data_IF_094373945279
#
_entry.id   IF_094373945279
#
_cell.length_a   1.000
_cell.length_b   1.000
_cell.length_c   1.000
_cell.angle_alpha   90.00
_cell.angle_beta   90.00
_cell.angle_gamma   90.00
#
_symmetry.space_group_name_H-M   'P 1'
#
loop_
_entity.id
_entity.type
_entity.pdbx_description
1 polymer ?
#
# COMPACT_ATOMS: atom_id res chain seq x y z
N UNK A 1 -17.14 -47.61 -45.96
CA UNK A 1 -18.35 -47.16 -46.64
C UNK A 1 -19.23 -46.16 -46.02
N UNK A 2 -19.06 -44.45 -46.64
CA UNK A 2 -20.04 -44.11 -47.04
C UNK A 2 -20.92 -43.65 -46.05
N UNK A 3 -20.74 -42.29 -46.09
CA UNK A 3 -21.45 -41.18 -46.64
C UNK A 3 -23.24 -40.93 -45.92
N UNK A 4 -24.08 -40.16 -45.70
CA UNK A 4 -23.68 -38.80 -46.14
C UNK A 4 -24.80 -37.79 -44.71
N UNK A 5 -24.56 -37.05 -44.23
CA UNK A 5 -25.06 -35.71 -44.81
C UNK A 5 -27.12 -35.34 -44.51
N UNK A 6 -26.95 -34.50 -43.42
CA UNK A 6 -28.21 -33.58 -44.17
C UNK A 6 -27.90 -32.20 -42.92
N UNK A 7 -27.93 -31.03 -43.48
CA UNK A 7 -28.15 -30.14 -43.42
C UNK A 7 -29.18 -29.15 -43.49
N UNK A 8 -29.37 -28.57 -42.60
CA UNK A 8 -30.68 -27.31 -42.89
C UNK A 8 -29.96 -25.78 -42.00
N UNK A 9 -29.99 -25.15 -42.88
CA UNK A 9 -29.89 -23.60 -43.31
C UNK A 9 -30.95 -22.90 -42.85
N UNK A 10 -31.24 -21.56 -42.56
CA UNK A 10 -30.71 -20.58 -42.37
C UNK A 10 -31.56 -19.56 -41.26
N UNK A 11 -31.05 -18.34 -40.63
CA UNK A 11 -31.77 -17.47 -40.97
C UNK A 11 -30.31 -16.43 -40.36
N UNK A 12 -30.10 -15.29 -41.44
CA UNK A 12 -29.37 -14.00 -41.24
C UNK A 12 -30.30 -12.87 -41.01
N UNK A 13 -29.47 -11.98 -40.16
CA UNK A 13 -29.75 -10.36 -39.63
C UNK A 13 -28.35 -9.80 -40.05
N UNK A 14 -28.25 -8.98 -40.95
CA UNK A 14 -26.84 -8.50 -41.46
C UNK A 14 -27.92 -6.78 -40.93
N UNK A 15 -27.01 -5.67 -40.70
CA UNK A 15 -27.03 -4.58 -40.82
C UNK A 15 -25.15 -3.76 -40.73
N UNK A 16 -25.12 -3.09 -41.33
CA UNK A 16 -23.95 -2.79 -41.46
C UNK A 16 -22.79 -2.04 -41.30
N UNK A 17 -21.36 -2.17 -42.09
CA UNK A 17 -20.32 -1.10 -41.82
C UNK A 17 -20.84 0.36 -42.08
N UNK A 18 -19.98 1.13 -41.60
CA UNK A 18 -19.87 2.61 -42.05
C UNK A 18 -18.27 3.04 -41.50
N UNK A 19 -17.55 3.29 -42.14
CA UNK A 19 -15.99 3.74 -42.31
C UNK A 19 -15.95 4.79 -42.93
N UNK A 20 -15.14 5.73 -41.88
CA UNK A 20 -14.49 7.26 -42.74
C UNK A 20 -14.32 8.19 -41.55
N UNK A 21 -13.28 8.55 -41.08
CA UNK A 21 -12.12 9.17 -41.94
C UNK A 21 -10.84 9.81 -41.60
N UNK A 22 -9.27 9.11 -41.73
CA UNK A 22 -8.20 9.90 -41.71
C UNK A 22 -8.26 11.65 -41.31
N UNK A 23 -7.12 11.85 -40.13
CA UNK A 23 -6.56 12.98 -40.77
C UNK A 23 -6.39 13.99 -39.70
N UNK A 24 -5.01 14.05 -38.93
CA UNK A 24 -4.15 15.31 -38.66
C UNK A 24 -4.61 15.91 -37.91
N UNK A 25 -3.03 16.54 -37.32
CA UNK A 25 -2.38 17.03 -36.87
C UNK A 25 -2.28 17.71 -35.42
N UNK A 26 -0.91 17.77 -34.93
CA UNK A 26 -0.35 18.55 -33.56
C UNK A 26 -1.13 20.14 -33.68
N UNK A 27 -1.17 20.79 -32.12
CA UNK A 27 -0.40 22.06 -31.67
C UNK A 27 -0.46 21.87 -30.65
N UNK A 28 0.47 22.30 -29.98
CA UNK A 28 0.98 22.83 -28.44
C UNK A 28 -0.32 24.24 -28.39
N UNK A 29 -0.57 24.27 -26.93
CA UNK A 29 -0.19 25.21 -25.88
C UNK A 29 -0.90 25.66 -24.61
N UNK A 30 -0.23 25.97 -23.65
CA UNK A 30 -0.76 26.14 -22.22
C UNK A 30 -2.06 27.12 -22.12
N UNK A 31 -2.46 26.95 -21.30
CA UNK A 31 -3.24 27.96 -20.23
C UNK A 31 -4.16 27.89 -19.23
N UNK A 32 -3.18 28.53 -17.63
CA UNK A 32 -3.63 28.63 -16.25
C UNK A 32 -5.03 28.90 -16.14
N UNK A 33 -5.62 28.21 -15.14
CA UNK A 33 -6.33 28.79 -14.31
C UNK A 33 -8.00 28.90 -14.28
N UNK A 34 -8.54 28.56 -13.25
CA UNK A 34 -9.93 29.19 -13.31
C UNK A 34 -10.65 28.35 -11.75
N UNK A 35 -10.52 29.07 -10.90
CA UNK A 35 -11.45 28.90 -9.77
C UNK A 35 -12.36 28.01 -9.90
N UNK A 36 -12.80 27.32 -8.90
CA UNK A 36 -14.06 26.58 -8.88
C UNK A 36 -14.67 27.30 -8.12
N UNK A 37 -15.99 27.45 -8.28
CA UNK A 37 -17.00 27.86 -7.80
C UNK A 37 -17.62 26.96 -7.15
N UNK A 38 -18.12 27.12 -6.09
CA UNK A 38 -18.82 26.61 -5.27
C UNK A 38 -19.92 27.13 -5.16
N UNK A 39 -21.48 25.68 -5.63
CA UNK A 39 -22.65 25.55 -6.11
C UNK A 39 -23.31 25.51 -4.56
N UNK A 40 -23.50 25.81 -3.68
CA UNK A 40 -24.62 25.51 -2.64
C UNK A 40 -26.15 24.95 -3.39
N UNK A 41 -26.54 23.94 -3.06
CA UNK A 41 -28.04 23.37 -3.57
C UNK A 41 -28.35 23.05 -2.29
N UNK A 42 -29.25 23.87 -1.75
CA UNK A 42 -31.09 23.35 -1.20
C UNK A 42 -32.12 23.54 -2.25
N UNK A 43 -32.89 22.89 -1.88
CA UNK A 43 -33.47 21.82 -0.86
C UNK A 43 -34.66 20.82 -1.83
N UNK A 44 -35.41 20.23 -1.33
CA UNK A 44 -36.62 20.33 -1.15
C UNK A 44 -36.92 18.45 -1.15
N UNK A 45 -37.30 18.21 -0.14
CA UNK A 45 -37.93 16.67 0.21
C UNK A 45 -39.69 17.44 0.57
N UNK A 46 -40.87 16.95 0.20
CA UNK A 46 -42.55 17.17 0.53
C UNK A 46 -42.72 16.21 1.53
N UNK A 47 -43.09 15.89 2.56
CA UNK A 47 -44.27 15.11 3.21
C UNK A 47 -45.04 16.13 4.43
N UNK A 48 -46.17 15.97 4.94
CA UNK A 48 -47.38 16.61 5.05
C UNK A 48 -47.44 16.90 6.76
N UNK A 49 -47.45 18.25 7.15
CA UNK A 49 -49.02 18.59 8.37
C UNK A 49 -49.22 17.92 9.39
N UNK A 50 -49.46 18.41 10.56
CA UNK A 50 -50.28 18.28 11.52
C UNK A 50 -49.76 18.53 13.13
N UNK A 51 -49.42 20.12 13.60
CA UNK A 51 -50.73 20.36 14.34
C UNK A 51 -50.98 20.25 15.77
N UNK A 52 -50.66 20.65 17.10
CA UNK A 52 -50.27 22.01 17.57
C UNK A 52 -49.97 21.96 19.09
N UNK A 53 -49.32 22.79 20.11
CA UNK A 53 -49.26 23.59 21.35
C UNK A 53 -48.39 22.47 22.25
N UNK A 54 -47.54 23.06 22.26
CA UNK A 54 -47.67 24.08 23.79
C UNK A 54 -46.45 25.23 24.27
N UNK A 55 -46.56 26.60 24.04
CA UNK A 55 -45.89 27.38 24.39
C UNK A 55 -44.85 27.02 25.98
N UNK A 56 -44.13 27.70 26.19
CA UNK A 56 -43.39 28.32 27.29
C UNK A 56 -41.76 29.27 26.92
N UNK A 57 -41.87 30.25 27.23
CA UNK A 57 -40.58 31.50 27.09
C UNK A 57 -39.94 31.78 28.20
N UNK A 58 -38.80 32.17 28.05
CA UNK A 58 -37.86 33.68 28.75
C UNK A 58 -37.59 32.79 30.35
N UNK A 59 -36.66 33.18 30.72
CA UNK A 59 -36.35 33.52 31.94
C UNK A 59 -34.27 34.07 31.16
N UNK A 60 -33.78 35.29 31.45
CA UNK A 60 -32.87 35.71 31.66
C UNK A 60 -32.89 36.45 32.67
N UNK A 61 -31.41 36.81 33.62
CA UNK A 61 -31.14 37.46 34.44
C UNK A 61 -29.97 36.88 35.34
N UNK A 62 -28.59 37.16 35.50
CA UNK A 62 -28.31 38.69 35.61
C UNK A 62 -26.56 38.08 36.02
N UNK A 63 -25.78 39.43 35.43
CA UNK A 63 -24.55 39.28 35.78
C UNK A 63 -24.05 39.41 37.30
N UNK A 64 -22.34 39.07 37.41
CA UNK A 64 -21.80 38.77 38.11
C UNK A 64 -20.10 39.41 38.16
N UNK A 65 -20.05 40.54 37.93
CA UNK A 65 -18.76 40.69 37.35
C UNK A 65 -17.61 40.37 39.25
N UNK A 66 -16.32 39.76 38.82
CA UNK A 66 -15.13 40.16 39.88
C UNK A 66 -14.39 40.38 38.84
N UNK A 67 -13.34 41.32 38.66
CA UNK A 67 -12.33 41.45 38.52
C UNK A 67 -11.21 41.06 39.39
N UNK A 68 -9.87 40.75 39.04
CA UNK A 68 -8.95 41.07 39.57
C UNK A 68 -7.38 41.24 38.77
N UNK A 69 -6.79 42.59 38.56
CA UNK A 69 -5.80 43.26 38.02
C UNK A 69 -4.55 42.48 39.04
N UNK A 70 -3.87 42.60 37.92
CA UNK A 70 -2.06 42.81 37.69
C UNK A 70 -1.77 42.97 36.14
N UNK A 71 -1.83 44.28 35.91
CA UNK A 71 -0.53 45.01 36.19
C UNK A 71 0.59 45.12 35.81
N UNK A 72 0.91 45.63 34.50
CA UNK A 72 1.07 46.87 33.89
C UNK A 72 2.69 46.89 34.32
N UNK A 73 3.30 47.02 33.11
CA UNK A 73 4.04 48.45 32.85
C UNK A 73 3.90 48.28 31.18
N UNK A 74 3.83 49.42 30.20
CA UNK A 74 4.11 50.86 29.93
C UNK A 74 3.19 51.28 28.83
N UNK A 75 2.35 52.15 29.26
CA UNK A 75 3.06 53.68 28.82
C UNK A 75 2.53 54.39 27.44
N UNK A 76 1.15 55.07 27.13
CA UNK A 76 1.04 55.77 26.16
C UNK A 76 2.08 56.76 26.40
N UNK A 77 2.28 57.54 25.32
CA UNK A 77 2.93 58.98 25.02
C UNK A 77 3.44 59.00 23.86
N UNK A 78 3.51 59.62 22.76
CA UNK A 78 3.55 60.44 21.43
C UNK A 78 3.66 59.94 20.46
N UNK A 79 2.88 60.68 19.86
CA UNK A 79 3.37 61.15 18.20
C UNK A 79 3.97 60.37 17.14
N UNK A 80 2.72 60.54 16.14
CA UNK A 80 2.95 59.45 14.86
C UNK A 80 4.58 59.49 14.33
N UNK A 81 5.17 58.55 14.63
CA UNK A 81 6.40 58.47 13.82
C UNK A 81 6.21 57.72 12.39
N UNK A 82 6.80 57.48 11.11
CA UNK A 82 5.88 57.31 10.13
C UNK A 82 7.04 55.73 10.31
N UNK A 83 5.82 54.65 10.89
CA UNK A 83 6.46 53.90 10.82
C UNK A 83 7.18 52.66 9.33
N UNK A 84 8.68 52.84 9.29
CA UNK A 84 8.95 51.95 8.51
C UNK A 84 8.81 50.52 8.56
N UNK A 85 8.10 49.98 7.33
CA UNK A 85 7.68 49.01 7.52
C UNK A 85 8.46 47.89 6.84
N UNK A 86 9.67 48.43 6.82
CA UNK A 86 10.55 47.52 6.16
C UNK A 86 11.44 46.74 7.06
N UNK A 87 11.26 46.69 8.02
CA UNK A 87 12.51 46.01 9.55
C UNK A 87 11.53 44.46 9.63
N UNK A 88 12.59 43.29 8.89
CA UNK A 88 12.06 42.42 9.26
C UNK A 88 12.31 41.79 10.57
N UNK A 89 11.26 41.50 11.19
CA UNK A 89 11.63 40.60 12.85
C UNK A 89 12.12 40.34 13.25
N UNK A 90 13.22 40.13 14.10
CA UNK A 90 14.49 39.34 14.16
C UNK A 90 13.89 37.79 14.62
N UNK A 91 15.10 37.32 13.93
CA UNK A 91 14.83 35.34 13.93
C UNK A 91 14.80 35.26 15.48
N UNK A 92 13.89 34.08 15.59
CA UNK A 92 14.11 33.76 17.12
C UNK A 92 15.17 33.26 17.47
N UNK A 93 15.40 32.48 18.72
CA UNK A 93 16.81 32.47 19.37
C UNK A 93 16.92 30.77 19.14
N UNK A 94 17.87 30.43 18.36
CA UNK A 94 18.36 29.64 17.55
C UNK A 94 18.44 28.51 18.61
N UNK A 95 19.14 28.17 20.10
CA UNK A 95 18.78 27.29 20.99
C UNK A 95 17.56 27.24 21.15
N UNK A 96 16.88 28.29 21.34
CA UNK A 96 15.27 27.98 22.33
C UNK A 96 14.48 27.05 21.07
N UNK A 97 14.61 27.41 19.57
CA UNK A 97 14.33 26.50 18.51
C UNK A 97 14.51 25.24 18.40
N UNK A 98 16.03 25.03 18.43
CA UNK A 98 16.15 23.71 18.88
C UNK A 98 15.71 22.68 19.98
N UNK A 99 15.79 23.25 21.08
CA UNK A 99 14.90 22.74 22.19
C UNK A 99 13.69 22.17 21.83
N UNK A 100 13.05 23.51 21.29
CA UNK A 100 11.35 22.91 20.95
C UNK A 100 11.41 22.21 19.85
N UNK A 101 12.36 21.75 18.75
CA UNK A 101 12.29 20.67 17.86
C UNK A 101 13.01 19.20 18.69
N UNK A 102 13.42 19.60 19.89
CA UNK A 102 14.25 18.00 20.80
C UNK A 102 13.12 17.75 21.28
N UNK A 103 12.06 18.53 22.08
CA UNK A 103 10.79 18.42 22.89
C UNK A 103 9.49 17.61 21.39
N UNK A 104 9.58 18.62 21.17
CA UNK A 104 8.56 17.97 19.84
C UNK A 104 9.05 16.12 19.51
N UNK A 105 10.33 15.61 19.50
CA UNK A 105 10.68 14.59 19.04
C UNK A 105 10.23 13.76 20.24
N UNK A 106 10.89 14.12 21.48
CA UNK A 106 10.52 13.28 22.55
C UNK A 106 9.03 13.35 22.76
N UNK A 107 8.32 14.30 22.74
CA UNK A 107 7.23 13.85 22.80
C UNK A 107 6.22 12.81 21.68
N UNK A 108 6.86 13.13 20.43
CA UNK A 108 6.05 12.12 19.55
C UNK A 108 6.73 10.42 19.85
N UNK A 109 7.69 10.32 20.40
CA UNK A 109 8.06 9.03 20.85
C UNK A 109 7.52 8.52 22.27
N UNK A 110 7.45 9.25 22.95
CA UNK A 110 6.50 9.14 24.00
C UNK A 110 5.12 8.84 23.80
N UNK A 111 4.24 9.72 23.20
CA UNK A 111 3.04 9.34 22.64
C UNK A 111 3.14 7.88 22.06
N UNK A 112 3.83 7.34 21.37
CA UNK A 112 3.77 6.31 20.13
C UNK A 112 4.45 5.26 21.23
N UNK A 113 5.06 5.13 21.80
CA UNK A 113 5.16 4.31 23.17
C UNK A 113 4.17 4.22 24.03
N UNK A 114 2.29 5.42 24.32
CA UNK A 114 1.77 5.26 25.25
C UNK A 114 0.52 5.04 24.11
N UNK A 115 0.62 4.76 23.06
CA UNK A 115 -0.21 4.36 21.90
C UNK A 115 -0.17 3.03 22.05
N UNK A 116 1.21 2.19 21.96
CA UNK A 116 1.32 0.53 21.77
C UNK A 116 0.99 0.10 23.05
N UNK A 117 1.40 1.00 24.38
CA UNK A 117 0.96 0.44 25.33
C UNK A 117 -0.45 -0.37 25.91
N UNK A 118 -1.32 1.22 25.37
CA UNK A 118 -2.86 0.75 25.08
C UNK A 118 -3.14 -0.53 23.96
N UNK A 119 -2.47 -0.77 22.71
CA UNK A 119 -2.80 -1.93 22.12
C UNK A 119 -2.60 -3.20 23.14
N UNK A 120 -1.09 -3.24 23.48
CA UNK A 120 -0.70 -4.10 24.38
C UNK A 120 -2.18 -4.81 25.60
N UNK A 121 -2.51 -3.32 26.11
CA UNK A 121 -3.77 -3.85 26.95
C UNK A 121 -4.93 -4.35 26.58
N UNK A 122 -5.00 -4.31 25.55
CA UNK A 122 -6.57 -5.11 25.14
C UNK A 122 -6.31 -6.69 24.95
N UNK A 123 -7.21 -7.19 24.87
CA UNK A 123 -7.53 -9.09 24.91
C UNK A 123 -6.82 -9.39 23.59
N UNK A 124 -5.22 -10.37 23.74
CA UNK A 124 -4.80 -10.35 22.45
C UNK A 124 -3.80 -9.61 22.50
N UNK A 125 -3.54 -8.55 22.96
CA UNK A 125 -2.40 -7.83 21.86
C UNK A 125 -1.48 -7.88 22.61
N UNK A 126 -0.93 -8.16 23.61
CA UNK A 126 0.71 -8.63 24.17
C UNK A 126 1.36 -9.65 23.43
N UNK A 127 0.30 -10.65 23.15
CA UNK A 127 0.87 -11.88 22.66
C UNK A 127 1.24 -11.44 20.81
N UNK A 128 0.20 -10.44 20.28
CA UNK A 128 0.37 -9.52 18.86
C UNK A 128 1.86 -9.25 19.05
N UNK A 129 1.91 -8.29 20.00
CA UNK A 129 2.59 -7.21 19.91
C UNK A 129 4.23 -7.89 20.16
N UNK A 130 4.25 -8.82 20.70
CA UNK A 130 5.38 -10.25 20.55
C UNK A 130 5.37 -10.55 19.45
N UNK A 131 4.73 -11.19 18.51
CA UNK A 131 4.87 -11.58 17.78
C UNK A 131 5.59 -10.57 16.20
N UNK A 132 4.98 -9.38 16.56
CA UNK A 132 5.97 -8.26 15.25
C UNK A 132 6.82 -8.10 15.51
N UNK A 133 7.50 -8.41 17.08
CA UNK A 133 8.76 -8.03 17.19
C UNK A 133 9.60 -9.52 17.14
N UNK A 134 8.79 -10.79 16.64
CA UNK A 134 9.47 -11.77 16.34
C UNK A 134 10.54 -12.08 15.16
N UNK A 135 11.12 -12.65 14.95
CA UNK A 135 11.93 -13.06 13.85
C UNK A 135 10.83 -14.21 13.08
N UNK A 136 10.38 -13.87 11.66
CA UNK A 136 9.57 -14.33 10.92
C UNK A 136 8.36 -14.06 10.84
N UNK A 137 7.92 -12.71 11.46
CA UNK A 137 6.52 -12.19 11.71
C UNK A 137 6.12 -12.02 9.93
N UNK A 138 7.11 -11.12 9.52
CA UNK A 138 6.90 -10.95 7.93
C UNK A 138 6.62 -12.14 7.05
N UNK A 139 6.45 -13.52 7.33
CA UNK A 139 5.80 -14.90 6.95
C UNK A 139 5.01 -15.58 7.12
N UNK A 140 4.83 -15.26 8.48
CA UNK A 140 3.45 -15.42 9.46
C UNK A 140 1.84 -15.28 8.82
N UNK A 141 1.01 -16.31 8.74
CA UNK A 141 -0.35 -16.10 8.46
C UNK A 141 -1.28 -15.64 9.75
N UNK A 142 -1.57 -14.73 9.63
CA UNK A 142 -2.31 -14.07 10.56
C UNK A 142 -4.18 -14.76 10.61
N UNK A 143 -4.69 -14.75 12.08
CA UNK A 143 -6.19 -15.05 11.98
C UNK A 143 -6.61 -13.67 11.71
N UNK A 144 -8.33 -13.36 11.41
CA UNK A 144 -9.22 -12.44 11.10
C UNK A 144 -8.81 -11.74 12.21
N UNK A 145 -8.39 -11.92 14.02
CA UNK A 145 -8.61 -11.58 15.20
C UNK A 145 -7.26 -10.69 15.33
N UNK A 146 -6.17 -11.30 14.54
CA UNK A 146 -4.97 -10.87 15.00
C UNK A 146 -5.03 -9.75 14.15
N UNK A 147 -5.20 -9.94 12.50
CA UNK A 147 -5.45 -8.68 11.49
C UNK A 147 -6.11 -7.34 11.97
N UNK A 148 -7.00 -7.23 13.07
CA UNK A 148 -7.17 -6.11 13.47
C UNK A 148 -6.04 -5.18 14.25
N UNK A 149 -5.29 -6.02 15.11
CA UNK A 149 -4.05 -5.37 15.60
C UNK A 149 -3.41 -4.99 14.25
N UNK A 150 -3.39 -5.98 13.58
CA UNK A 150 -2.16 -5.46 12.64
C UNK A 150 -2.61 -3.86 11.55
N UNK A 151 -3.50 -3.99 11.43
CA UNK A 151 -4.74 -2.57 11.09
C UNK A 151 -4.10 -1.36 11.72
N UNK A 152 -4.22 -1.56 13.31
CA UNK A 152 -3.91 -0.76 14.64
C UNK A 152 -2.25 -0.01 14.05
N UNK A 153 -1.40 -1.12 14.50
CA UNK A 153 -0.11 -1.09 14.44
C UNK A 153 0.37 -0.54 13.14
N UNK A 154 -0.55 -0.77 11.78
CA UNK A 154 0.83 -0.01 10.91
C UNK A 154 -0.41 1.71 10.49
N UNK A 155 -1.44 2.06 11.24
CA UNK A 155 -2.13 3.42 11.50
C UNK A 155 -1.22 4.33 12.41
N UNK A 156 -1.19 3.34 13.48
CA UNK A 156 -0.20 4.20 14.22
C UNK A 156 1.30 4.39 14.26
N UNK A 157 1.70 3.24 13.59
CA UNK A 157 2.91 3.61 12.92
C UNK A 157 3.82 4.79 11.78
N UNK A 158 2.33 4.58 10.55
CA UNK A 158 2.16 5.77 9.87
C UNK A 158 1.76 6.76 10.30
N UNK A 159 0.96 7.16 11.47
CA UNK A 159 0.49 8.81 11.88
C UNK A 159 1.71 9.56 12.64
N UNK A 160 2.53 8.02 13.37
CA UNK A 160 3.70 8.81 13.95
C UNK A 160 5.47 9.02 12.87
N UNK A 161 4.68 8.52 11.77
CA UNK A 161 5.75 8.57 10.77
C UNK A 161 5.64 10.26 9.96
N UNK A 162 4.20 10.00 9.72
CA UNK A 162 4.02 11.41 9.68
C UNK A 162 4.22 12.72 9.45
N UNK A 163 4.54 12.26 11.57
CA UNK A 163 4.34 13.44 12.31
C UNK A 163 5.71 13.97 12.35
N UNK A 164 6.43 12.52 12.16
CA UNK A 164 8.04 12.85 12.26
C UNK A 164 8.79 13.92 11.08
N UNK A 165 8.08 12.71 9.90
CA UNK A 165 7.99 13.77 8.80
C UNK A 165 7.67 14.99 8.62
N UNK A 166 6.27 15.57 9.12
CA UNK A 166 6.09 17.68 9.36
C UNK A 166 7.04 17.85 9.83
N UNK A 167 7.77 17.07 11.20
CA UNK A 167 8.96 17.77 12.50
C UNK A 167 10.06 17.88 11.41
N UNK A 168 10.50 17.28 10.57
CA UNK A 168 11.44 16.66 9.78
C UNK A 168 11.91 18.30 8.53
N UNK A 169 10.36 18.51 8.28
CA UNK A 169 10.27 19.80 6.98
C UNK A 169 10.52 21.05 7.74
N UNK A 170 10.13 21.54 9.37
CA UNK A 170 9.93 22.33 10.00
C UNK A 170 11.10 22.42 10.25
N UNK A 171 12.43 21.80 10.66
CA UNK A 171 13.49 21.47 11.00
C UNK A 171 14.32 21.87 10.11
N UNK A 172 14.45 21.47 8.92
CA UNK A 172 15.26 21.52 7.89
C UNK A 172 14.82 23.31 7.20
N UNK A 173 13.68 23.77 7.24
CA UNK A 173 13.52 25.36 6.93
C UNK A 173 13.68 26.33 7.84
N UNK A 174 13.29 25.78 9.29
CA UNK A 174 14.29 27.12 10.33
C UNK A 174 15.76 26.48 10.51
N UNK A 175 16.64 25.75 9.98
CA UNK A 175 17.71 25.58 9.64
C UNK A 175 17.98 26.51 8.19
N UNK A 176 17.29 26.12 7.50
CA UNK A 176 17.67 27.08 6.11
C UNK A 176 17.69 28.36 6.27
N UNK A 177 16.46 28.79 6.82
CA UNK A 177 16.52 30.48 7.67
C UNK A 177 17.44 30.91 8.58
N UNK A 178 18.29 29.86 9.36
CA UNK A 178 19.22 30.28 10.37
C UNK A 178 20.49 30.73 9.30
N UNK A 179 20.43 29.82 8.58
CA UNK A 179 21.80 29.82 7.48
C UNK A 179 21.65 31.35 7.07
N UNK A 180 20.24 31.82 6.27
CA UNK A 180 20.57 32.32 5.44
C UNK A 180 20.89 34.38 6.49
N UNK A 181 19.88 33.74 7.47
CA UNK A 181 20.71 35.16 8.81
C UNK A 181 22.11 35.21 9.04
N UNK A 182 22.58 34.10 9.06
CA UNK A 182 24.36 34.06 9.31
C UNK A 182 24.74 34.75 8.19
N UNK A 183 24.44 34.00 6.78
CA UNK A 183 24.65 35.19 5.73
C UNK A 183 24.89 36.33 5.52
N UNK A 184 23.36 36.46 5.83
CA UNK A 184 22.99 38.51 5.74
C UNK A 184 23.89 39.04 6.85
N UNK A 185 24.09 38.88 8.22
CA UNK A 185 24.53 39.41 9.36
C UNK A 185 26.00 39.09 8.67
N UNK A 186 26.52 38.38 8.23
CA UNK A 186 28.23 38.26 7.50
C UNK A 186 28.10 38.91 6.85
N UNK A 187 27.46 39.57 5.90
CA UNK A 187 27.35 40.61 4.49
C UNK A 187 27.60 42.00 4.85
N UNK A 188 26.73 42.40 6.22
CA UNK A 188 26.65 44.01 6.19
C UNK A 188 28.29 44.38 7.29
N UNK A 189 28.96 43.33 7.86
CA UNK A 189 30.48 44.15 8.23
C UNK A 189 31.33 43.65 7.39
N UNK A 190 31.25 43.53 6.21
CA UNK A 190 32.67 43.94 5.08
C UNK A 190 32.25 45.01 4.62
N UNK A 191 32.10 45.66 4.67
CA UNK A 191 31.66 46.84 3.64
C UNK A 191 32.34 48.09 4.20
N UNK A 192 33.29 48.06 5.46
CA UNK A 192 33.73 49.40 6.49
C UNK A 192 34.86 48.77 6.65
N UNK A 193 35.60 47.91 6.21
CA UNK A 193 37.07 47.41 6.44
C UNK A 193 37.97 47.81 5.49
N UNK A 194 38.37 48.77 4.67
CA UNK A 194 39.31 48.65 3.84
C UNK A 194 40.51 48.11 4.32
N UNK A 195 41.10 47.69 5.26
CA UNK A 195 42.24 47.13 5.59
C UNK A 195 42.40 45.52 4.95
N UNK A 196 40.67 44.77 4.98
CA UNK A 196 40.71 43.04 4.67
C UNK A 196 40.86 43.00 2.86
N UNK A 197 40.75 44.23 2.18
CA UNK A 197 40.80 44.24 1.22
C UNK A 197 41.86 43.66 0.57
N UNK A 198 43.26 44.04 0.90
CA UNK A 198 44.63 44.16 0.75
C UNK A 198 44.81 42.33 1.29
N UNK A 199 44.15 42.18 1.67
CA UNK A 199 44.95 40.26 2.20
C UNK A 199 43.98 39.47 1.34
N UNK A 200 43.26 40.00 0.43
CA UNK A 200 43.09 38.40 -0.98
C UNK A 200 43.81 38.25 -1.89
N UNK A 201 45.05 38.51 -1.54
CA UNK A 201 45.61 38.06 -3.18
C UNK A 201 46.67 37.33 -2.86
N UNK A 202 46.39 36.39 -1.80
CA UNK A 202 47.73 35.20 -1.42
C UNK A 202 47.15 34.40 -0.32
N UNK A 203 45.99 33.47 -0.61
CA UNK A 203 46.01 32.30 0.02
C UNK A 203 45.15 31.40 -0.87
N UNK A 204 45.46 30.25 -1.59
CA UNK A 204 44.92 29.02 -2.31
C UNK A 204 45.41 28.51 -1.15
N UNK A 205 44.20 28.18 -0.56
CA UNK A 205 45.00 27.36 0.81
C UNK A 205 43.33 27.42 1.46
N UNK A 206 42.69 25.81 1.34
CA UNK A 206 41.16 26.16 2.16
C UNK A 206 41.01 26.89 3.22
N UNK A 207 39.68 27.56 2.71
CA UNK A 207 39.45 28.30 3.81
C UNK A 207 38.61 26.99 4.70
N UNK A 208 39.16 25.86 5.34
CA UNK A 208 38.83 25.97 6.63
C UNK A 208 37.57 26.54 7.22
N UNK A 209 36.54 26.05 6.75
CA UNK A 209 35.29 26.34 7.33
C UNK A 209 35.22 25.28 8.76
N UNK A 210 35.93 25.67 10.06
CA UNK A 210 35.52 25.15 11.00
C UNK A 210 33.86 24.73 10.88
N UNK A 211 33.79 23.32 10.75
CA UNK A 211 32.44 23.16 10.53
C UNK A 211 32.06 22.77 11.94
N UNK A 212 31.55 24.26 12.29
CA UNK A 212 30.93 23.73 13.96
C UNK A 212 29.49 23.45 13.01
N UNK A 213 29.59 22.53 13.54
CA UNK A 213 28.23 21.22 12.90
C UNK A 213 26.76 22.04 13.46
N UNK A 214 26.34 22.68 12.56
CA UNK A 214 25.02 23.86 12.57
C UNK A 214 24.20 23.31 14.14
N UNK A 215 23.26 24.34 15.12
CA UNK A 215 23.14 23.82 16.68
C UNK A 215 21.88 22.64 15.79
N UNK A 216 21.31 22.92 14.69
CA UNK A 216 20.48 21.64 13.53
C UNK A 216 20.78 20.56 13.35
N UNK A 217 22.10 20.16 13.03
CA UNK A 217 22.55 18.99 13.01
C UNK A 217 22.17 17.82 13.81
N UNK A 218 22.38 18.22 14.65
CA UNK A 218 22.01 16.80 16.08
C UNK A 218 20.70 16.82 16.11
N UNK A 219 19.84 17.32 16.25
CA UNK A 219 18.15 17.24 15.92
C UNK A 219 17.86 17.27 14.70
N UNK A 220 18.38 17.31 13.99
CA UNK A 220 17.77 17.01 12.29
C UNK A 220 18.60 15.39 11.86
N UNK A 221 19.62 14.96 12.50
CA UNK A 221 20.02 13.71 12.27
C UNK A 221 18.92 12.57 13.39
N UNK A 222 19.01 13.22 14.36
CA UNK A 222 17.95 12.28 14.93
C UNK A 222 16.58 12.43 14.51
N UNK A 223 15.82 13.45 14.34
CA UNK A 223 14.49 13.21 13.33
C UNK A 223 14.49 12.60 12.53
N UNK A 224 15.60 12.72 11.51
CA UNK A 224 15.70 11.64 10.52
C UNK A 224 15.87 10.22 10.58
N UNK A 225 16.88 9.71 11.65
CA UNK A 225 17.32 8.13 11.83
C UNK A 225 16.10 7.65 12.30
N UNK A 226 14.80 8.47 13.74
CA UNK A 226 13.66 8.08 13.82
C UNK A 226 12.48 7.77 13.16
N UNK A 227 12.72 9.08 11.77
CA UNK A 227 11.79 8.80 10.75
C UNK A 227 12.11 7.81 9.92
N UNK A 228 13.22 7.43 9.35
CA UNK A 228 14.15 6.60 8.54
C UNK A 228 13.24 4.92 9.43
N UNK A 229 14.15 4.70 10.80
CA UNK A 229 13.46 3.70 11.55
C UNK A 229 11.84 3.30 11.08
N UNK A 230 11.23 4.17 11.55
CA UNK A 230 9.53 4.03 11.39
C UNK A 230 8.91 3.47 10.03
N UNK A 231 9.68 4.08 9.32
CA UNK A 231 9.43 3.98 7.74
C UNK A 231 9.99 2.37 7.34
N UNK A 232 11.04 2.08 7.85
CA UNK A 232 11.56 0.77 7.98
C UNK A 232 10.27 -0.28 8.42
N UNK A 233 10.04 -0.32 9.84
CA UNK A 233 9.01 -1.22 10.76
C UNK A 233 7.35 -0.91 9.88
N UNK A 234 7.13 0.15 9.02
CA UNK A 234 5.94 0.30 8.71
C UNK A 234 6.00 -0.35 7.23
N UNK A 235 7.17 -0.45 6.39
CA UNK A 235 6.97 -1.80 5.00
C UNK A 235 6.98 -2.59 5.61
N UNK A 236 7.63 -3.46 6.61
CA UNK A 236 7.74 -4.66 7.05
C UNK A 236 6.32 -5.15 7.11
N UNK A 237 5.23 -3.89 8.40
CA UNK A 237 4.13 -4.09 8.67
C UNK A 237 2.79 -4.18 7.60
N UNK A 238 3.39 -3.38 6.24
CA UNK A 238 2.42 -3.23 5.63
C UNK A 238 2.30 -4.47 3.86
N UNK A 239 4.17 -4.76 4.00
CA UNK A 239 4.21 -6.49 3.50
C UNK A 239 3.30 -7.26 4.25
N UNK A 240 3.53 -7.80 5.59
CA UNK A 240 2.99 -8.66 6.52
C UNK A 240 1.45 -8.75 6.17
N UNK A 241 0.94 -7.38 6.16
CA UNK A 241 -0.46 -6.97 6.00
C UNK A 241 -1.27 -7.54 4.38
N UNK A 242 -0.50 -7.15 3.67
CA UNK A 242 -0.67 -7.39 2.24
C UNK A 242 -0.43 -9.12 1.68
N UNK A 243 0.38 -9.74 1.87
CA UNK A 243 0.81 -10.77 2.07
C UNK A 243 -0.20 -11.80 2.51
N UNK A 244 -0.66 -11.29 3.85
CA UNK A 244 -2.02 -12.12 4.55
C UNK A 244 -2.76 -12.36 3.59
N UNK A 245 -3.82 -10.63 3.32
CA UNK A 245 -4.95 -10.15 2.66
C UNK A 245 -4.56 -11.17 1.53
N UNK A 246 -3.71 -10.74 0.54
CA UNK A 246 -3.47 -11.17 -0.92
C UNK A 246 -3.46 -13.65 -0.83
N UNK A 247 -3.49 -13.67 0.31
CA UNK A 247 -3.41 -15.39 0.66
C UNK A 247 -4.38 -15.77 0.76
N UNK A 248 -5.30 -14.87 1.86
CA UNK A 248 -7.00 -14.79 2.09
C UNK A 248 -7.92 -14.80 0.30
N UNK A 249 -7.44 -13.58 -0.01
CA UNK A 249 -7.98 -13.31 -1.59
C UNK A 249 -7.54 -14.24 -2.64
N UNK A 250 -7.08 -15.26 -2.93
CA UNK A 250 -6.41 -16.21 -3.06
C UNK A 250 -7.03 -17.26 -3.22
N UNK A 251 -7.42 -17.31 -1.90
CA UNK A 251 -8.16 -19.17 -1.19
C UNK A 251 -9.26 -18.36 -1.37
N UNK A 252 -9.82 -17.65 -1.13
CA UNK A 252 -11.79 -17.83 -0.84
C UNK A 252 -12.41 -17.03 -1.46
N UNK A 253 -11.64 -15.94 -2.55
CA UNK A 253 -12.57 -14.93 -3.20
C UNK A 253 -12.17 -14.56 -4.90
N UNK A 254 -10.90 -15.21 -5.04
CA UNK A 254 -10.50 -14.99 -6.73
C UNK A 254 -11.32 -16.28 -7.05
N UNK A 255 -11.65 -16.13 -8.58
CA UNK A 255 -11.97 -17.59 -9.35
C UNK A 255 -10.90 -18.36 -9.32
N UNK A 256 -11.06 -19.99 -9.30
CA UNK A 256 -9.70 -20.69 -9.36
C UNK A 256 -9.02 -19.82 -10.88
N UNK A 257 -7.46 -20.43 -11.00
CA UNK A 257 -6.78 -20.15 -12.04
C UNK A 257 -7.49 -21.30 -13.32
N UNK A 258 -7.66 -20.81 -14.53
CA UNK A 258 -7.87 -21.76 -15.54
C UNK A 258 -6.33 -22.92 -15.60
N UNK A 259 -7.00 -23.80 -16.29
CA UNK A 259 -5.71 -24.82 -16.44
C UNK A 259 -5.09 -24.26 -17.67
N UNK A 260 -4.20 -23.43 -17.44
CA UNK A 260 -3.41 -22.69 -18.33
C UNK A 260 -2.56 -23.25 -19.15
N UNK A 261 -2.70 -24.10 -19.92
CA UNK A 261 -1.67 -25.44 -21.05
C UNK A 261 -0.88 -24.70 -21.63
N UNK A 262 0.36 -24.26 -21.64
CA UNK A 262 1.09 -23.92 -23.23
C UNK A 262 1.08 -25.71 -23.62
N UNK A 263 0.79 -25.31 -25.39
CA UNK A 263 1.30 -26.63 -25.94
C UNK A 263 2.35 -26.98 -25.94
N UNK A 264 2.58 -28.36 -26.33
CA UNK A 264 3.72 -29.08 -26.15
C UNK A 264 5.30 -28.58 -26.57
N UNK A 265 5.95 -28.05 -25.97
CA UNK A 265 7.41 -27.69 -26.64
C UNK A 265 7.86 -28.44 -27.90
N UNK A 266 8.69 -27.67 -28.84
CA UNK A 266 9.17 -28.27 -29.60
C UNK A 266 10.47 -29.48 -28.83
N UNK A 267 9.89 -30.31 -30.24
CA UNK A 267 10.07 -32.09 -29.81
C UNK A 267 9.62 -32.77 -28.41
N UNK A 268 8.54 -31.97 -28.22
CA UNK A 268 7.53 -32.92 -27.43
C UNK A 268 6.39 -33.94 -28.00
N UNK A 269 6.32 -34.84 -27.72
CA UNK A 269 4.86 -35.74 -28.45
C UNK A 269 3.72 -34.60 -28.51
N UNK A 270 3.24 -34.98 -29.79
CA UNK A 270 2.14 -33.24 -29.99
C UNK A 270 2.53 -32.60 -30.69
N UNK A 271 3.39 -32.14 -30.80
CA UNK A 271 4.04 -30.91 -31.01
C UNK A 271 4.10 -30.88 -32.69
N UNK A 272 3.49 -29.89 -33.57
CA UNK A 272 3.73 -29.80 -34.86
C UNK A 272 3.78 -28.78 -35.70
N UNK A 273 5.43 -28.69 -35.99
CA UNK A 273 5.15 -27.58 -36.57
C UNK A 273 4.93 -27.26 -37.98
N UNK A 274 4.20 -28.27 -38.61
CA UNK A 274 3.58 -27.98 -40.09
C UNK A 274 1.69 -27.68 -39.31
N UNK A 275 1.52 -27.31 -38.38
CA UNK A 275 -0.05 -27.16 -38.32
C UNK A 275 -0.33 -25.67 -38.91
N UNK A 276 -1.00 -25.99 -39.61
CA UNK A 276 -2.08 -24.58 -40.03
C UNK A 276 -3.24 -24.18 -39.09
N UNK A 277 -3.12 -25.11 -38.00
CA UNK A 277 -4.03 -24.23 -36.91
C UNK A 277 -4.17 -22.93 -36.25
N UNK A 278 -5.47 -22.48 -36.48
CA UNK A 278 -5.32 -21.41 -36.08
C UNK A 278 -6.00 -20.82 -35.30
N UNK A 279 -5.36 -19.87 -34.01
CA UNK A 279 -6.37 -20.11 -32.12
C UNK A 279 -6.67 -18.56 -32.53
N UNK A 280 -7.25 -18.16 -31.74
CA UNK A 280 -7.81 -16.58 -31.23
C UNK A 280 -7.61 -16.49 -30.21
N UNK A 281 -7.27 -15.10 -29.95
CA UNK A 281 -7.43 -14.52 -28.69
C UNK A 281 -9.03 -14.01 -28.42
N UNK A 282 -9.07 -13.57 -26.97
CA UNK A 282 -10.55 -13.02 -26.54
C UNK A 282 -10.77 -11.68 -27.34
N UNK A 283 -10.04 -10.93 -28.46
CA UNK A 283 -9.75 -10.12 -29.04
C UNK A 283 -10.42 -10.53 -30.71
N UNK A 284 -10.52 -11.70 -30.90
CA UNK A 284 -10.16 -12.31 -31.94
C UNK A 284 -8.71 -12.08 -32.98
N UNK A 285 -7.90 -12.41 -32.63
CA UNK A 285 -6.76 -12.31 -32.81
C UNK A 285 -6.50 -13.67 -33.49
N UNK A 286 -5.96 -13.74 -34.88
CA UNK A 286 -5.58 -14.97 -35.03
C UNK A 286 -3.91 -15.36 -35.03
N UNK A 287 -3.73 -16.62 -34.65
CA UNK A 287 -2.09 -16.72 -34.08
C UNK A 287 -2.14 -18.24 -34.69
N UNK A 288 -1.36 -18.59 -34.85
CA UNK A 288 -0.22 -19.97 -35.51
C UNK A 288 -0.55 -20.91 -34.04
N UNK A 289 -0.76 -21.82 -33.95
CA UNK A 289 -0.63 -22.80 -32.62
C UNK A 289 0.46 -23.58 -32.38
N UNK A 290 1.72 -23.32 -33.99
CA UNK A 290 3.05 -24.20 -33.98
C UNK A 290 3.77 -23.47 -34.37
N UNK A 291 3.26 -21.84 -33.74
CA UNK A 291 4.34 -20.89 -33.25
C UNK A 291 4.52 -20.51 -31.84
N UNK A 292 6.12 -20.74 -31.06
CA UNK A 292 6.30 -20.68 -29.82
C UNK A 292 5.30 -19.31 -29.35
N UNK A 293 5.85 -18.40 -30.10
CA UNK A 293 5.69 -16.93 -29.67
C UNK A 293 3.49 -16.70 -29.50
N UNK A 294 3.26 -16.93 -30.99
CA UNK A 294 1.92 -17.14 -30.72
C UNK A 294 1.24 -17.69 -29.33
N UNK A 295 1.79 -18.84 -29.21
CA UNK A 295 1.47 -19.64 -27.59
C UNK A 295 1.57 -18.91 -26.20
N UNK A 296 3.05 -17.96 -26.19
CA UNK A 296 3.10 -17.37 -25.30
C UNK A 296 2.39 -15.95 -25.38
N UNK A 297 1.49 -15.38 -26.60
CA UNK A 297 0.51 -14.68 -26.44
C UNK A 297 -0.90 -14.78 -25.90
N UNK A 298 -1.02 -16.31 -26.53
CA UNK A 298 -1.97 -16.76 -25.76
C UNK A 298 -2.40 -17.05 -24.18
N UNK A 299 -1.25 -17.35 -23.62
CA UNK A 299 -1.36 -17.49 -22.34
C UNK A 299 -1.38 -15.85 -21.85
N UNK A 300 -0.72 -15.16 -22.13
CA UNK A 300 -1.00 -13.84 -21.75
C UNK A 300 -2.73 -13.37 -21.96
N UNK A 301 -3.42 -13.77 -23.17
CA UNK A 301 -4.42 -12.87 -23.78
C UNK A 301 -5.47 -13.74 -22.58
N UNK A 302 -5.66 -15.27 -22.36
CA UNK A 302 -6.04 -15.64 -21.05
C UNK A 302 -5.82 -15.64 -19.90
N UNK A 303 -4.70 -15.47 -19.14
CA UNK A 303 -4.02 -14.68 -18.17
C UNK A 303 -5.41 -13.40 -17.82
N UNK A 304 -4.94 -12.26 -19.12
CA UNK A 304 -5.60 -11.02 -18.90
C UNK A 304 -7.45 -11.08 -18.65
N UNK A 305 -7.83 -11.84 -19.25
CA UNK A 305 -8.74 -12.46 -19.53
C UNK A 305 -9.70 -13.34 -18.03
N UNK A 306 -8.81 -13.72 -17.33
CA UNK A 306 -9.37 -14.33 -16.30
C UNK A 306 -8.57 -12.96 -15.44
N UNK A 307 -7.80 -12.48 -15.05
CA UNK A 307 -7.96 -10.96 -14.36
C UNK A 307 -9.15 -9.76 -14.16
N UNK A 308 -9.39 -10.01 -15.49
CA UNK A 308 -10.96 -9.03 -15.58
C UNK A 308 -12.29 -9.03 -15.00
N UNK A 309 -11.91 -10.27 -14.48
CA UNK A 309 -12.96 -10.61 -13.44
C UNK A 309 -12.85 -10.28 -12.34
N UNK A 310 -11.97 -10.22 -12.17
CA UNK A 310 -11.42 -9.36 -10.53
C UNK A 310 -12.25 -8.21 -9.62
N UNK A 311 -12.56 -7.19 -10.94
CA UNK A 311 -13.33 -5.89 -10.06
C UNK A 311 -14.89 -6.86 -9.96
N UNK A 312 -15.60 -7.66 -10.26
CA UNK A 312 -16.30 -7.87 -10.29
C UNK A 312 -16.77 -8.50 -8.79
N UNK A 313 -15.74 -9.20 -8.84
CA UNK A 313 -15.17 -9.94 -7.84
C UNK A 313 -15.26 -9.33 -6.14
N UNK A 314 -14.45 -8.07 -6.39
CA UNK A 314 -14.30 -7.19 -5.45
C UNK A 314 -15.98 -6.39 -5.16
N UNK A 315 -16.05 -6.54 -6.18
CA UNK A 315 -18.05 -5.68 -6.32
C UNK A 315 -18.89 -6.63 -5.06
N UNK A 316 -18.80 -7.81 -5.67
CA UNK A 316 -19.57 -8.96 -5.09
C UNK A 316 -19.24 -9.12 -3.30
N UNK A 317 -17.86 -8.84 -3.14
CA UNK A 317 -17.43 -8.79 -1.77
C UNK A 317 -17.61 -7.70 -0.86
N UNK A 318 -17.18 -6.66 -1.47
CA UNK A 318 -17.96 -5.42 -0.91
C UNK A 318 -19.55 -5.41 -0.55
N UNK A 319 -20.48 -5.64 -1.55
CA UNK A 319 -21.52 -5.87 -1.54
C UNK A 319 -22.20 -7.03 -0.40
N UNK A 320 -20.96 -7.56 -0.21
CA UNK A 320 -22.08 -8.66 0.84
C UNK A 320 -21.19 -8.18 2.19
N UNK A 321 -20.20 -7.93 2.51
CA UNK A 321 -19.38 -8.03 3.38
C UNK A 321 -18.70 -6.27 3.98
N UNK A 322 -18.86 -5.45 3.72
CA UNK A 322 -18.66 -4.32 4.11
C UNK A 322 -18.76 -3.44 4.64
N UNK A 323 -18.94 -2.98 5.41
CA UNK A 323 -19.69 -2.15 6.62
C UNK A 323 -18.97 -0.82 6.28
N UNK A 324 -19.66 0.17 5.47
CA UNK A 324 -18.59 1.43 5.56
C UNK A 324 -19.03 2.62 6.45
N UNK A 325 -17.51 2.84 6.85
CA UNK A 325 -17.34 4.11 7.93
C UNK A 325 -18.15 5.28 7.74
N UNK A 326 -18.54 5.81 8.61
CA UNK A 326 -19.53 6.85 8.69
C UNK A 326 -18.61 8.74 8.09
N UNK A 327 -17.28 8.49 7.85
CA UNK A 327 -16.88 9.08 7.03
C UNK A 327 -16.69 8.83 5.28
N UNK A 328 -17.02 9.38 4.50
CA UNK A 328 -17.09 9.22 3.08
C UNK A 328 -15.87 9.19 2.10
N UNK A 329 -14.81 9.79 3.03
CA UNK A 329 -13.28 10.41 2.77
C UNK A 329 -12.78 9.02 3.17
N UNK A 330 -12.86 8.40 4.36
CA UNK A 330 -12.57 7.26 4.69
C UNK A 330 -13.33 6.23 3.81
N UNK A 331 -14.52 6.09 3.75
CA UNK A 331 -15.02 5.11 2.99
C UNK A 331 -13.99 4.70 1.81
N UNK A 332 -13.84 5.76 0.56
CA UNK A 332 -13.60 5.76 -0.26
C UNK A 332 -11.87 5.20 -0.45
N UNK A 333 -11.26 5.55 1.14
CA UNK A 333 -9.64 5.18 1.34
C UNK A 333 -9.73 3.72 1.42
N UNK A 334 -10.69 2.97 1.66
CA UNK A 334 -11.22 1.75 2.40
C UNK A 334 -11.35 0.96 1.28
N UNK A 335 -12.03 1.23 0.19
CA UNK A 335 -12.28 0.71 -1.11
C UNK A 335 -11.22 0.58 -1.98
N UNK A 336 -10.44 1.62 -1.85
CA UNK A 336 -9.18 2.01 -2.91
C UNK A 336 -8.11 1.09 -2.32
N UNK A 337 -7.95 0.68 -0.59
CA UNK A 337 -7.45 -0.19 0.02
C UNK A 337 -7.99 -2.12 -0.86
N UNK A 338 -8.68 -1.87 -0.40
CA UNK A 338 -9.27 -3.68 -1.09
C UNK A 338 -9.32 -3.57 -2.42
N UNK A 339 -9.48 -2.60 -3.61
CA UNK A 339 -9.05 -2.81 -4.91
C UNK A 339 -7.76 -2.75 -5.04
N UNK A 340 -6.68 -1.92 -4.47
CA UNK A 340 -5.53 -2.71 -4.48
C UNK A 340 -5.01 -3.54 -3.99
N UNK A 341 -5.45 -4.40 -2.87
CA UNK A 341 -5.39 -5.62 -2.14
C UNK A 341 -5.17 -6.73 -3.34
N UNK A 342 -6.41 -6.85 -3.59
CA UNK A 342 -7.17 -7.68 -4.72
C UNK A 342 -6.15 -7.41 -6.38
N UNK A 343 -5.86 -6.72 -6.48
CA UNK A 343 -5.03 -6.44 -7.88
C UNK A 343 -3.58 -7.18 -7.42
N UNK A 344 -2.74 -6.97 -5.80
CA UNK A 344 -1.83 -7.30 -6.13
C UNK A 344 -1.88 -8.79 -5.92
N UNK A 345 -3.11 -9.45 -4.86
CA UNK A 345 -3.33 -11.30 -5.26
C UNK A 345 -3.71 -11.52 -6.63
N UNK A 346 -4.25 -10.64 -7.60
CA UNK A 346 -4.11 -10.97 -8.93
C UNK A 346 -2.92 -11.11 -9.67
N UNK A 347 -2.09 -10.18 -9.17
CA UNK A 347 -0.50 -9.93 -9.94
C UNK A 347 0.60 -11.18 -9.78
N UNK A 348 0.19 -11.56 -8.33
CA UNK A 348 1.05 -12.49 -7.79
C UNK A 348 0.33 -13.94 -8.22
N UNK A 349 -0.83 -14.32 -8.98
CA UNK A 349 -1.40 -15.62 -9.28
C UNK A 349 -0.66 -15.13 -10.72
N UNK A 350 -1.28 -14.28 -11.40
CA UNK A 350 -0.30 -14.02 -12.72
C UNK A 350 0.88 -14.37 -12.98
N UNK A 351 1.58 -13.37 -12.06
CA UNK A 351 3.06 -13.78 -11.75
C UNK A 351 3.63 -15.51 -11.86
N UNK A 352 2.84 -16.06 -11.07
CA UNK A 352 3.25 -17.63 -10.60
C UNK A 352 2.67 -18.46 -12.16
N UNK A 353 1.56 -18.40 -13.07
CA UNK A 353 1.71 -18.63 -13.99
C UNK A 353 2.85 -18.68 -15.48
N UNK A 354 2.88 -17.19 -15.34
CA UNK A 354 4.10 -17.02 -15.97
C UNK A 354 5.10 -17.84 -16.11
N UNK A 355 5.69 -17.71 -13.81
CA UNK A 355 6.84 -18.37 -13.52
C UNK A 355 7.19 -19.96 -14.28
N UNK A 356 5.81 -20.73 -13.81
CA UNK A 356 5.62 -21.91 -14.14
C UNK A 356 5.76 -22.23 -15.60
N UNK A 357 5.18 -21.46 -16.56
CA UNK A 357 5.68 -21.49 -17.90
C UNK A 357 6.67 -21.33 -18.82
N UNK A 358 7.45 -20.63 -18.03
CA UNK A 358 8.67 -20.08 -17.89
C UNK A 358 9.88 -21.27 -18.02
N UNK A 359 9.75 -21.65 -16.59
CA UNK A 359 10.28 -22.59 -15.69
C UNK A 359 10.21 -24.30 -16.65
N UNK A 360 9.11 -24.55 -17.19
CA UNK A 360 8.74 -25.10 -17.64
C UNK A 360 9.55 -25.61 -19.08
N UNK A 361 9.49 -24.66 -19.76
CA UNK A 361 10.12 -24.55 -21.08
C UNK A 361 11.60 -24.32 -20.96
N UNK A 362 11.70 -23.98 -20.74
CA UNK A 362 13.70 -23.31 -19.99
C UNK A 362 13.81 -24.98 -19.55
N UNK A 363 13.26 -25.64 -18.76
CA UNK A 363 13.74 -26.89 -18.27
C UNK A 363 13.52 -28.00 -19.81
N UNK A 364 12.74 -27.66 -20.63
CA UNK A 364 12.76 -28.61 -22.06
C UNK A 364 14.25 -27.93 -22.77
N UNK A 365 13.79 -26.91 -23.08
CA UNK A 365 14.93 -26.09 -24.01
C UNK A 365 16.68 -26.94 -23.44
N UNK A 366 16.82 -26.85 -22.30
CA UNK A 366 18.19 -27.07 -21.30
C UNK A 366 18.33 -28.75 -21.89
N UNK A 367 16.99 -29.47 -22.01
CA UNK A 367 17.31 -31.23 -21.79
C UNK A 367 16.98 -31.55 -23.10
N UNK A 368 16.68 -31.12 -24.28
CA UNK A 368 16.20 -31.19 -25.27
C UNK A 368 15.86 -29.79 -26.67
N UNK A 369 17.17 -29.62 -27.01
CA UNK A 369 17.32 -28.61 -28.11
C UNK A 369 16.90 -28.70 -29.05
N UNK A 370 16.33 -27.33 -29.26
CA UNK A 370 15.47 -27.69 -30.63
C UNK A 370 16.97 -27.19 -31.52
N UNK A 371 16.98 -28.38 -32.87
CA UNK A 371 17.95 -28.34 -33.46
C UNK A 371 17.82 -27.42 -35.05
N UNK A 372 16.54 -27.16 -35.29
CA UNK A 372 16.16 -26.09 -36.41
C UNK A 372 16.93 -24.67 -36.04
N UNK A 373 17.80 -23.68 -36.46
CA UNK A 373 17.97 -22.84 -35.91
C UNK A 373 16.98 -21.35 -36.12
N UNK A 374 15.71 -21.79 -36.78
CA UNK A 374 14.72 -20.61 -37.33
C UNK A 374 13.32 -20.66 -36.26
N UNK A 375 13.30 -21.98 -35.70
CA UNK A 375 12.23 -22.53 -34.74
C UNK A 375 13.27 -22.26 -33.14
N UNK A 376 14.20 -22.67 -33.13
CA UNK A 376 15.13 -22.46 -32.37
C UNK A 376 14.98 -20.90 -32.26
N UNK A 377 15.50 -19.66 -32.82
CA UNK A 377 15.41 -18.61 -32.79
C UNK A 377 14.06 -17.48 -31.95
N UNK A 378 12.99 -18.46 -32.73
CA UNK A 378 11.55 -18.59 -31.66
C UNK A 378 11.00 -18.56 -30.48
N UNK A 379 11.65 -19.90 -30.22
CA UNK A 379 11.44 -20.37 -28.62
C UNK A 379 12.17 -19.41 -27.87
N UNK A 380 13.45 -18.92 -28.16
CA UNK A 380 14.57 -17.88 -27.18
C UNK A 380 13.09 -16.62 -27.15
N UNK A 381 12.84 -15.89 -28.55
CA UNK A 381 11.88 -14.91 -28.34
C UNK A 381 10.59 -15.03 -27.74
N UNK A 382 9.99 -16.49 -27.29
CA UNK A 382 8.99 -16.61 -26.62
C UNK A 382 9.09 -17.02 -25.26
N UNK A 383 10.25 -17.63 -24.53
CA UNK A 383 11.13 -17.24 -23.52
C UNK A 383 11.45 -15.98 -23.28
N UNK A 384 12.18 -14.75 -24.36
CA UNK A 384 11.96 -13.39 -23.46
C UNK A 384 10.88 -12.51 -23.35
N UNK A 385 9.53 -13.04 -24.06
CA UNK A 385 8.24 -12.19 -24.18
C UNK A 385 7.62 -12.82 -22.20
N UNK A 386 8.22 -14.43 -22.23
CA UNK A 386 7.22 -14.94 -20.74
C UNK A 386 8.65 -13.86 -19.84
N UNK A 387 9.79 -13.68 -19.91
CA UNK A 387 10.50 -12.49 -19.12
C UNK A 387 9.90 -11.27 -19.02
N UNK A 388 9.66 -10.80 -20.33
CA UNK A 388 8.95 -9.16 -20.46
C UNK A 388 7.14 -9.56 -19.49
N UNK A 389 7.01 -10.54 -19.24
CA UNK A 389 5.40 -10.81 -18.71
C UNK A 389 5.71 -10.65 -17.42
N UNK A 390 6.86 -11.48 -16.85
CA UNK A 390 7.40 -11.22 -15.84
C UNK A 390 7.42 -9.89 -14.57
N UNK A 391 8.29 -9.66 -15.69
CA UNK A 391 8.80 -8.16 -15.62
C UNK A 391 7.15 -7.10 -15.00
N UNK A 392 6.38 -7.46 -16.30
CA UNK A 392 4.84 -6.28 -16.23
C UNK A 392 3.96 -6.59 -14.74
N UNK A 393 4.05 -8.17 -14.58
CA UNK A 393 3.11 -8.22 -13.64
C UNK A 393 3.94 -8.47 -11.52
N UNK A 394 5.34 -8.17 -11.99
CA UNK A 394 6.05 -6.94 -11.02
C UNK A 394 5.36 -6.20 -11.20
N UNK A 395 5.93 -5.26 -11.80
CA UNK A 395 5.65 -3.90 -11.65
C UNK A 395 3.88 -3.51 -11.98
N UNK A 396 3.02 -4.38 -12.26
CA UNK A 396 1.82 -3.86 -11.65
C UNK A 396 1.47 -4.45 -10.59
N UNK A 397 1.88 -6.05 -9.63
CA UNK A 397 1.93 -5.92 -8.06
C UNK A 397 2.85 -4.72 -7.54
N UNK A 398 3.47 -4.16 -7.82
CA UNK A 398 4.31 -3.02 -7.46
C UNK A 398 3.38 -1.82 -7.05
N UNK A 399 2.84 -1.48 -8.37
CA UNK A 399 1.70 -0.38 -8.57
C UNK A 399 0.62 -0.31 -7.25
N UNK A 400 0.07 -1.51 -7.64
CA UNK A 400 -0.90 -1.92 -6.57
C UNK A 400 -0.50 -1.75 -5.16
N UNK A 401 0.47 -2.04 -4.66
CA UNK A 401 1.23 -2.07 -3.31
C UNK A 401 1.02 -0.15 -3.23
N UNK A 402 1.82 0.51 -3.84
CA UNK A 402 2.08 1.64 -3.88
C UNK A 402 0.84 2.69 -3.00
N UNK A 403 -0.14 2.19 -4.35
CA UNK A 403 -1.70 2.29 -3.87
C UNK A 403 -2.33 2.45 -3.03
N UNK A 404 -1.52 1.58 -1.98
CA UNK A 404 -1.86 0.24 -0.93
C UNK A 404 -1.64 1.33 -0.20
N UNK A 405 -0.27 1.52 0.16
CA UNK A 405 0.77 2.23 1.11
C UNK A 405 -0.34 3.77 0.59
N UNK A 406 -0.44 4.22 -0.48
CA UNK A 406 -0.73 6.01 -0.31
C UNK A 406 -2.18 6.00 0.51
N UNK A 407 -3.13 4.94 -0.08
CA UNK A 407 -3.98 5.00 1.37
C UNK A 407 -3.97 4.90 2.95
N UNK A 408 -3.14 3.97 3.32
CA UNK A 408 -2.54 4.25 4.57
C UNK A 408 -2.35 5.67 5.29
N UNK A 409 -1.58 6.07 4.36
CA UNK A 409 -0.58 7.45 4.39
C UNK A 409 -2.11 8.49 4.56
N UNK A 410 -2.37 8.53 3.53
CA UNK A 410 -4.12 9.34 3.59
C UNK A 410 -4.63 9.58 4.64
N UNK A 411 -4.95 8.01 5.14
CA UNK A 411 -6.15 7.79 6.07
C UNK A 411 -5.05 8.80 7.80
N UNK A 412 -3.71 8.06 7.95
CA UNK A 412 -2.88 8.17 9.04
C UNK A 412 -3.45 10.18 9.24
N UNK A 413 -2.83 10.52 8.06
CA UNK A 413 -2.84 11.83 7.63
C UNK A 413 -3.95 12.30 8.20
N UNK A 414 -5.25 12.19 7.63
CA UNK A 414 -6.56 12.67 8.32
C UNK A 414 -6.34 12.43 9.95
N UNK A 415 -5.92 11.01 10.20
CA UNK A 415 -6.15 10.94 11.73
C UNK A 415 -5.27 12.21 12.42
N UNK A 416 -4.76 12.42 12.04
CA UNK A 416 -3.17 13.25 12.85
C UNK A 416 -3.81 14.78 13.07
N UNK A 417 -4.35 15.45 11.50
CA UNK A 417 -4.77 16.41 10.97
C UNK A 417 -6.23 17.00 12.12
N UNK A 418 -7.20 15.81 12.19
CA UNK A 418 -8.43 15.78 12.91
C UNK A 418 -8.25 14.62 14.03
N UNK A 419 -7.78 15.12 14.97
CA UNK A 419 -7.72 13.48 16.07
C UNK A 419 -9.47 13.74 16.60
N UNK A 420 -10.32 14.45 16.85
CA UNK A 420 -11.67 14.19 17.18
C UNK A 420 -12.48 13.55 16.09
N UNK A 421 -11.76 13.27 15.06
CA UNK A 421 -12.93 12.38 14.23
C UNK A 421 -11.38 11.12 13.36
N UNK A 422 -10.76 11.12 14.10
CA UNK A 422 -10.22 9.90 13.75
C UNK A 422 -10.75 8.78 13.47
N UNK A 423 -10.50 7.99 12.59
CA UNK A 423 -11.04 6.64 12.28
C UNK A 423 -10.10 5.68 12.97
N UNK A 424 -10.02 4.86 13.05
CA UNK A 424 -9.36 3.33 13.76
C UNK A 424 -10.52 1.90 13.21
N UNK A 425 -9.85 0.81 13.00
CA UNK A 425 -9.98 -0.08 12.58
C UNK A 425 -10.83 -0.84 13.48
N UNK A 426 -12.26 -1.54 13.82
CA UNK A 426 -13.12 -2.37 14.69
C UNK A 426 -12.63 -3.87 14.46
N UNK A 427 -12.65 -4.27 15.31
CA UNK A 427 -11.86 -6.15 16.01
C UNK A 427 -13.26 -6.69 15.04
N UNK A 428 -14.01 -6.43 14.17
CA UNK A 428 -15.00 -7.21 13.43
C UNK A 428 -14.70 -7.05 12.31
N UNK A 429 -13.88 -6.24 11.82
CA UNK A 429 -12.89 -6.02 10.42
C UNK A 429 -13.64 -5.97 9.78
N UNK A 430 -14.94 -4.64 10.01
CA UNK A 430 -15.81 -3.91 9.09
C UNK A 430 -14.84 -3.51 8.00
N UNK A 431 -14.21 -2.68 8.39
CA UNK A 431 -12.75 -2.53 6.99
C UNK A 431 -12.26 -3.05 5.90
N UNK A 432 -12.16 -4.38 5.83
CA UNK A 432 -11.84 -5.34 5.43
C UNK A 432 -12.66 -6.36 5.18
N UNK A 433 -13.92 -6.30 3.75
CA UNK A 433 -14.51 -7.27 3.71
C UNK A 433 -13.89 -8.38 2.96
N UNK A 434 -12.54 -8.66 2.87
CA UNK A 434 -12.06 -9.65 2.14
C UNK A 434 -12.08 -10.71 3.33
N UNK A 435 -11.31 -10.21 4.24
CA UNK A 435 -11.48 -10.57 5.89
C UNK A 435 -12.53 -11.42 6.87
N UNK A 436 -13.48 -10.22 7.07
CA UNK A 436 -14.72 -10.33 7.09
C UNK A 436 -15.64 -11.73 6.47
N UNK A 437 -15.16 -11.56 5.23
CA UNK A 437 -16.25 -12.94 4.10
C UNK A 437 -15.41 -14.22 3.91
N UNK A 438 -14.21 -13.96 4.79
CA UNK A 438 -13.31 -15.53 5.21
C UNK A 438 -13.43 -16.08 6.42
N UNK A 439 -13.61 -15.31 7.52
CA UNK A 439 -13.84 -15.08 8.57
C UNK A 439 -15.54 -16.07 8.33
N UNK A 440 -16.39 -15.42 8.24
CA UNK A 440 -17.21 -16.35 7.91
C UNK A 440 -17.61 -17.58 7.30
N UNK A 441 -16.62 -17.76 6.09
CA UNK A 441 -16.86 -18.78 5.82
C UNK A 441 -15.82 -20.09 6.47
N UNK A 442 -14.64 -19.62 7.51
CA UNK A 442 -14.14 -20.92 8.03
C UNK A 442 -15.47 -20.73 9.25
N UNK A 443 -16.00 -20.42 9.81
CA UNK A 443 -17.47 -20.51 10.84
C UNK A 443 -18.31 -21.45 10.50
N UNK A 444 -18.60 -21.34 8.91
CA UNK A 444 -19.82 -22.37 8.22
C UNK A 444 -19.12 -23.27 8.29
N UNK A 445 -17.49 -23.92 7.79
CA UNK A 445 -17.11 -24.96 7.48
C UNK A 445 -16.78 -25.55 8.93
N UNK A 446 -16.22 -25.03 10.33
CA UNK A 446 -16.41 -25.59 11.29
C UNK A 446 -17.74 -25.98 11.78
N UNK A 447 -19.14 -25.68 11.36
CA UNK A 447 -20.39 -25.86 11.58
C UNK A 447 -21.31 -26.77 10.74
N UNK A 448 -20.58 -27.07 10.08
CA UNK A 448 -20.66 -27.89 8.97
C UNK A 448 -19.48 -29.45 8.85
N UNK A 449 -18.98 -29.40 9.51
CA UNK A 449 -17.97 -30.56 9.92
C UNK A 449 -19.07 -31.58 10.48
N UNK A 450 -19.17 -33.15 9.76
CA UNK A 450 -19.90 -34.12 10.15
C UNK A 450 -19.76 -34.36 11.74
N UNK A 451 -21.20 -34.36 12.13
CA UNK A 451 -20.74 -34.84 13.52
C UNK A 451 -20.92 -36.26 13.50
N UNK A 452 -19.90 -37.08 13.41
CA UNK A 452 -19.41 -38.69 13.49
C UNK A 452 -17.61 -38.62 12.89
N UNK A 453 -16.84 -38.21 14.15
CA UNK A 453 -15.82 -39.14 14.07
C UNK A 453 -15.10 -38.97 15.35
N UNK A 454 -15.89 -39.74 16.42
CA UNK A 454 -15.40 -39.93 17.29
C UNK A 454 -14.05 -40.89 17.03
N UNK A 455 -13.25 -40.85 17.20
CA UNK A 455 -11.86 -41.74 16.83
C UNK A 455 -12.08 -42.32 18.45
N UNK A 456 -12.33 -43.72 18.30
CA UNK A 456 -12.30 -44.51 19.21
C UNK A 456 -10.55 -44.81 19.00
N UNK A 457 -10.01 -44.47 20.11
CA UNK A 457 -8.66 -44.46 20.57
C UNK A 457 -8.44 -45.90 20.69
N UNK A 458 -7.27 -46.73 20.11
CA UNK A 458 -6.50 -48.04 19.99
C UNK A 458 -6.21 -47.89 21.68
N UNK A 459 -7.00 -48.90 22.19
CA UNK A 459 -6.06 -49.71 23.91
C UNK A 459 -4.60 -49.47 23.49
N UNK A 460 -3.97 -49.02 24.71
CA UNK A 460 -2.61 -48.95 24.40
C UNK A 460 -1.85 -50.18 25.04
N UNK A 461 -2.63 -51.40 25.38
CA UNK A 461 -2.34 -52.60 25.75
C UNK A 461 -2.51 -54.03 25.11
N UNK A 462 -1.65 -53.90 24.07
CA UNK A 462 -1.09 -54.90 23.05
C UNK A 462 0.44 -54.49 21.96
N UNK A 463 1.12 -54.31 23.51
CA UNK A 463 2.65 -54.41 22.36
C UNK A 463 3.57 -56.05 22.66
N UNK A 464 3.71 -56.76 21.77
CA UNK A 464 4.87 -58.19 21.93
C UNK A 464 6.10 -57.72 22.96
N UNK A 465 5.58 -58.20 23.82
CA UNK A 465 7.29 -58.64 25.06
C UNK A 465 8.64 -59.30 24.35
N UNK A 466 9.21 -58.31 24.54
CA UNK A 466 10.87 -58.69 23.62
C UNK A 466 11.42 -59.08 24.49
N UNK A 467 11.75 -60.37 25.13
CA UNK A 467 12.85 -61.17 26.03
C UNK A 467 13.49 -61.60 25.33
N UNK A 468 14.85 -60.82 25.96
CA UNK A 468 16.70 -62.04 25.38
C UNK A 468 17.12 -60.91 25.43
N UNK A 469 17.74 -60.58 26.63
CA UNK A 469 19.28 -60.31 27.55
C UNK A 469 19.78 -61.59 28.47
N UNK A 470 20.15 -62.71 27.85
CA UNK A 470 21.76 -63.11 28.57
C UNK A 470 22.80 -62.83 28.21
N UNK A 471 24.00 -62.32 28.55
CA UNK A 471 25.24 -62.29 28.47
C UNK A 471 25.55 -64.12 28.88
N UNK A 472 26.68 -64.54 28.90
CA UNK A 472 28.08 -64.26 28.14
C UNK A 472 28.84 -65.59 27.60
N UNK A 473 29.61 -65.51 27.02
CA UNK A 473 30.68 -66.65 26.83
C UNK A 473 31.79 -66.46 26.06
N UNK A 474 33.04 -65.64 26.55
CA UNK A 474 34.51 -66.43 26.13
C UNK A 474 35.07 -66.15 25.22
N UNK A 475 36.42 -65.57 25.39
CA UNK A 475 37.14 -65.34 23.79
C UNK A 475 37.81 -66.88 23.06
N UNK A 476 38.09 -66.66 22.06
CA UNK A 476 39.81 -66.93 21.71
C UNK A 476 40.04 -66.12 20.00
N UNK A 477 40.96 -65.70 19.63
CA UNK A 477 41.98 -66.15 18.16
C UNK A 477 41.73 -65.05 17.75
#
# INVERSE_FOLDING_TARGET
KMNEQHSEQVESISFPVSASGEGHDEQTTQSRGRRRQRMFRHDVRPVAEGVPNSSEAIGGRADGKRDHNVGVSSGVGGKGSEVDEDTPSPFPDVAALVTGLHRKLISAQVEYQRLLERIKGELGGEEFIAIVRSAGFAKRIFSSSEFYFLTKVILLTEETNFQLQALLNVARHLHEKALEQRESDGGDKSKDDPKRAAAKGRAVGAVSRDMEESPFSAVLTAIDKRSVTARKILLELLRADTRFRSLIIARSHLPSLPDFQLPPFPNERGYNPNSKNIVHTSAGVPLRAADPESVVMLLKDEVEQWESQVESVVSAVEAKWWIPPSDPDEARRQQERTAAVFGIASAILSLRVVEVAASRWRRLNDRTPVSDPALQAKVQAALSMLDGFHDEYIQRKDRHFNAYCDSYSATARANVRHPQRRWDPLPNNAHAPDIRGAAAAEVRNVHEAPESMTEDLPDADNLPKTDGKQEADGPTS
#
